data_IF_458031160311
#
_entry.id   IF_458031160311
#
_cell.length_a   1.000
_cell.length_b   1.000
_cell.length_c   1.000
_cell.angle_alpha   90.00
_cell.angle_beta   90.00
_cell.angle_gamma   90.00
#
_symmetry.space_group_name_H-M   'P 1'
#
loop_
_entity.id
_entity.type
_entity.pdbx_description
1 polymer ?
#
# COMPACT_ATOMS: atom_id res chain seq x y z
N UNK A 1 6.27 -26.40 11.27
CA UNK A 1 5.86 -25.55 10.70
C UNK A 1 4.72 -25.48 11.22
N UNK A 2 4.54 -24.37 12.25
CA UNK A 2 3.35 -24.08 12.74
C UNK A 2 2.00 -23.98 12.35
N UNK A 3 1.10 -24.14 12.32
CA UNK A 3 -0.09 -23.89 11.62
C UNK A 3 -0.57 -22.86 12.09
N UNK A 4 -0.18 -21.72 12.16
CA UNK A 4 -0.66 -20.13 12.16
C UNK A 4 -1.51 -19.72 11.32
N UNK A 5 -2.67 -19.33 11.74
CA UNK A 5 -3.71 -19.99 10.52
C UNK A 5 -3.78 -18.61 9.78
N UNK A 6 -4.44 -18.58 8.68
CA UNK A 6 -4.67 -17.41 7.22
C UNK A 6 -4.93 -16.33 8.67
N UNK A 7 -4.44 -15.15 7.81
CA UNK A 7 -4.81 -14.12 8.58
C UNK A 7 -5.62 -13.27 7.43
N UNK A 8 -6.76 -12.01 8.16
CA UNK A 8 -7.70 -11.24 7.42
C UNK A 8 -7.31 -10.21 7.20
N UNK A 9 -6.83 -9.64 6.03
CA UNK A 9 -6.53 -8.64 5.48
C UNK A 9 -7.21 -7.62 5.17
N UNK A 10 -7.81 -6.24 5.66
CA UNK A 10 -9.08 -5.62 5.12
C UNK A 10 -8.05 -4.72 4.41
N UNK A 11 -8.34 -4.21 3.21
CA UNK A 11 -8.03 -3.02 2.63
C UNK A 11 -9.03 -2.26 2.03
N UNK A 12 -9.19 -1.04 1.91
CA UNK A 12 -9.71 -0.03 1.57
C UNK A 12 -9.57 1.39 0.53
N UNK A 13 -9.57 1.26 -0.17
CA UNK A 13 -9.02 1.90 -1.86
C UNK A 13 -9.17 2.16 -2.72
N UNK A 14 -8.70 2.69 -4.07
CA UNK A 14 -9.45 2.62 -4.87
C UNK A 14 -9.10 1.33 -5.69
N UNK A 15 -10.23 0.68 -6.94
CA UNK A 15 -9.39 0.02 -7.67
C UNK A 15 -9.90 0.99 -9.12
N UNK A 16 -9.50 0.93 -10.06
CA UNK A 16 -8.93 1.65 -11.20
C UNK A 16 -8.40 0.90 -12.39
N UNK A 17 -8.28 1.52 -12.99
CA UNK A 17 -7.87 1.25 -14.83
C UNK A 17 -6.46 2.17 -15.03
N UNK A 18 -5.94 2.23 -15.13
CA UNK A 18 -4.33 2.93 -15.56
C UNK A 18 -4.46 2.44 -17.51
N UNK A 19 -5.09 3.83 -17.90
CA UNK A 19 -5.04 3.84 -19.49
C UNK A 19 -4.10 4.49 -20.09
N UNK A 20 -2.62 3.22 -20.31
CA UNK A 20 -1.50 3.48 -20.93
C UNK A 20 -1.70 3.46 -22.05
N UNK A 21 -0.95 3.91 -23.17
CA UNK A 21 -0.46 3.97 -24.38
C UNK A 21 -0.47 2.37 -24.85
N UNK A 22 0.19 1.37 -24.57
CA UNK A 22 -0.37 -0.44 -25.16
C UNK A 22 -1.36 -0.76 -24.21
N UNK A 23 -2.14 -0.42 -23.20
CA UNK A 23 -3.34 -1.08 -23.19
C UNK A 23 -3.67 -0.91 -21.71
N UNK A 24 -4.85 -1.10 -20.80
CA UNK A 24 -5.57 -0.76 -19.99
C UNK A 24 -5.04 -1.57 -18.84
N UNK A 25 -4.86 -1.36 -17.60
CA UNK A 25 -4.40 -2.45 -16.71
C UNK A 25 -5.09 -2.01 -15.42
N UNK A 26 -5.95 -2.99 -15.14
CA UNK A 26 -5.88 -2.83 -13.46
C UNK A 26 -5.59 -2.53 -12.57
N UNK A 27 -5.24 -1.89 -12.09
CA UNK A 27 -4.66 -1.29 -10.86
C UNK A 27 -5.45 -0.24 -9.40
N UNK A 28 -4.24 -0.13 -8.60
CA UNK A 28 -4.85 1.13 -7.26
C UNK A 28 -4.29 0.27 -6.44
N UNK A 29 -3.52 1.40 -5.95
CA UNK A 29 -2.34 0.59 -4.35
C UNK A 29 -2.85 -0.36 -4.01
N UNK A 30 -4.15 -0.12 -2.84
CA UNK A 30 -4.87 -0.62 -1.95
C UNK A 30 -5.35 -1.90 -3.06
N UNK A 31 -5.45 -2.07 -4.18
CA UNK A 31 -6.16 -3.48 -4.67
C UNK A 31 -4.46 -4.00 -4.98
N UNK A 32 -3.42 -3.47 -5.50
CA UNK A 32 -2.57 -4.24 -5.95
C UNK A 32 -1.77 -5.35 -4.27
N UNK A 33 -1.97 -4.40 -3.11
CA UNK A 33 -1.39 -4.99 -2.04
C UNK A 33 -2.67 -6.08 -1.22
N UNK A 34 -3.76 -5.52 -1.47
CA UNK A 34 -4.74 -6.52 -1.61
C UNK A 34 -4.45 -8.04 -2.26
N UNK A 35 -4.41 -7.51 -3.67
CA UNK A 35 -4.10 -8.78 -4.82
C UNK A 35 -2.44 -9.78 -4.09
N UNK A 36 -1.88 -9.33 -3.65
CA UNK A 36 -0.65 -9.67 -3.43
C UNK A 36 -0.41 -10.29 -1.85
N UNK A 37 -1.59 -9.73 -1.16
CA UNK A 37 -1.67 -10.31 0.41
C UNK A 37 -2.42 -12.12 -0.11
N UNK A 38 -3.38 -12.48 -1.08
CA UNK A 38 -4.43 -13.15 -1.41
C UNK A 38 -3.00 -14.18 -2.09
N UNK A 39 -2.11 -13.62 -3.02
CA UNK A 39 -1.20 -14.29 -3.23
C UNK A 39 -0.52 -15.10 -2.43
N UNK A 40 -0.29 -14.71 -1.49
CA UNK A 40 0.62 -14.71 0.02
C UNK A 40 -0.30 -15.69 0.70
N UNK A 41 -1.75 -16.32 0.17
CA UNK A 41 -2.18 -17.05 1.13
C UNK A 41 -3.22 -17.13 2.21
N UNK A 42 -2.76 -15.66 2.37
CA UNK A 42 -3.96 -14.85 3.74
C UNK A 42 -5.38 -14.63 2.88
N UNK A 43 -6.23 -14.18 3.54
CA UNK A 43 -7.57 -13.36 3.27
C UNK A 43 -7.31 -12.13 2.89
N UNK A 44 -7.30 -12.03 1.76
CA UNK A 44 -7.60 -10.57 1.21
C UNK A 44 -9.34 -10.19 1.42
N UNK A 45 -9.63 -8.82 1.72
CA UNK A 45 -10.75 -8.42 1.83
C UNK A 45 -10.46 -7.09 1.34
N UNK A 46 -11.12 -6.77 -0.13
CA UNK A 46 -11.06 -5.20 -0.84
C UNK A 46 -12.46 -4.26 -0.73
N UNK A 47 -12.30 -3.53 0.24
CA UNK A 47 -13.58 -2.37 -0.10
C UNK A 47 -13.14 -1.05 -0.90
N UNK A 48 -13.59 -1.04 -2.12
CA UNK A 48 -14.36 -0.53 -2.65
C UNK A 48 -15.36 -0.38 -3.61
N UNK A 49 -15.57 0.79 -4.32
CA UNK A 49 -17.07 0.86 -5.39
C UNK A 49 -16.18 0.79 -6.99
N UNK A 50 -17.11 0.36 -7.42
CA UNK A 50 -16.74 0.29 -9.22
C UNK A 50 -18.50 1.04 -9.90
N UNK A 51 -18.53 1.21 -11.10
CA UNK A 51 -19.53 2.03 -11.89
C UNK A 51 -19.99 0.34 -12.23
N UNK A 52 -21.29 0.59 -12.42
CA UNK A 52 -22.64 -0.19 -13.60
C UNK A 52 -22.23 -0.11 -14.71
N UNK A 53 -20.97 -0.05 -15.21
CA UNK A 53 -20.41 0.25 -16.61
C UNK A 53 -19.49 -0.96 -17.03
N UNK A 54 -18.88 -1.20 -18.59
CA UNK A 54 -18.31 -1.98 -18.90
C UNK A 54 -17.02 -2.48 -18.04
N UNK A 55 -16.19 -1.24 -17.88
CA UNK A 55 -14.74 -0.98 -17.54
C UNK A 55 -15.02 -2.01 -15.74
N UNK A 56 -16.06 -1.47 -14.71
CA UNK A 56 -16.66 -2.06 -13.56
C UNK A 56 -17.17 -3.68 -13.62
N UNK A 57 -17.34 -3.88 -14.95
CA UNK A 57 -17.65 -5.43 -15.12
C UNK A 57 -16.47 -6.21 -14.94
N UNK A 58 -15.21 -5.72 -16.34
CA UNK A 58 -14.26 -6.17 -16.70
C UNK A 58 -13.53 -6.23 -15.31
N UNK A 59 -13.40 -5.20 -14.36
CA UNK A 59 -12.58 -5.04 -12.96
C UNK A 59 -12.79 -6.25 -12.10
N UNK A 60 -14.79 -6.15 -11.78
CA UNK A 60 -14.78 -7.65 -11.54
C UNK A 60 -14.61 -9.29 -11.64
N UNK A 61 -14.66 -8.89 -13.00
CA UNK A 61 -13.55 -10.25 -13.77
C UNK A 61 -12.76 -10.85 -13.34
N UNK A 62 -11.67 -9.59 -13.79
CA UNK A 62 -10.34 -9.66 -13.19
C UNK A 62 -10.48 -10.15 -11.80
N UNK A 63 -10.91 -9.46 -10.80
CA UNK A 63 -10.61 -9.59 -9.22
C UNK A 63 -11.13 -10.72 -9.14
N UNK A 64 -11.84 -11.24 -9.71
CA UNK A 64 -12.50 -12.87 -9.67
C UNK A 64 -11.14 -14.28 -9.84
N UNK A 65 -10.97 -13.31 -10.93
CA UNK A 65 -9.77 -14.04 -11.90
C UNK A 65 -8.85 -14.32 -10.49
N UNK A 66 -8.19 -13.29 -9.72
CA UNK A 66 -6.87 -13.09 -9.17
C UNK A 66 -7.38 -13.79 -7.66
N UNK A 67 -8.59 -14.62 -7.43
CA UNK A 67 -8.91 -15.29 -6.51
C UNK A 67 -9.43 -14.34 -5.34
N UNK A 68 -9.82 -13.31 -5.89
CA UNK A 68 -10.13 -12.40 -4.37
C UNK A 68 -11.97 -12.05 -4.57
N UNK A 69 -11.68 -12.38 -2.70
CA UNK A 69 -13.56 -11.90 -2.57
C UNK A 69 -14.23 -10.46 -2.91
N UNK A 70 -14.98 -10.81 -3.74
CA UNK A 70 -15.48 -9.31 -4.38
C UNK A 70 -16.76 -8.96 -3.51
N UNK A 71 -17.21 -9.46 -2.47
CA UNK A 71 -18.69 -9.39 -1.81
C UNK A 71 -18.34 -7.92 -0.82
N UNK A 72 -17.14 -7.13 -0.76
CA UNK A 72 -17.31 -5.82 -0.35
C UNK A 72 -17.06 -4.76 -1.42
N UNK A 73 -17.22 -5.56 -2.88
CA UNK A 73 -17.16 -4.50 -3.84
C UNK A 73 -18.45 -3.69 -3.85
N UNK A 74 -18.31 -2.54 -3.98
CA UNK A 74 -20.13 -1.60 -4.33
C UNK A 74 -20.17 -1.89 -5.57
N UNK A 75 -21.30 -1.57 -5.95
CA UNK A 75 -21.99 -1.11 -7.45
C UNK A 75 -22.22 0.08 -7.47
N UNK A 76 -21.86 1.11 -8.36
CA UNK A 76 -22.56 2.39 -8.81
C UNK A 76 -23.20 2.40 -9.65
N UNK A 77 -24.68 2.91 -9.42
CA UNK A 77 -25.51 3.29 -10.40
C UNK A 77 -25.28 4.75 -11.36
N UNK A 78 -24.59 5.43 -11.06
CA UNK A 78 -24.34 7.02 -11.10
C UNK A 78 -22.97 7.64 -11.27
N UNK A 79 -21.67 7.01 -10.76
CA UNK A 79 -20.65 6.96 -11.20
C UNK A 79 -19.99 6.67 -11.58
N UNK A 80 -19.04 6.65 -12.83
CA UNK A 80 -18.27 5.26 -13.69
C UNK A 80 -17.08 4.82 -12.82
N UNK A 81 -16.64 3.37 -13.12
CA UNK A 81 -15.71 2.69 -12.61
C UNK A 81 -14.26 4.04 -12.59
N UNK A 82 -13.37 3.63 -11.57
CA UNK A 82 -12.51 5.09 -11.82
C UNK A 82 -11.31 4.72 -12.64
N UNK A 83 -10.52 5.26 -13.17
CA UNK A 83 -9.24 5.78 -14.37
C UNK A 83 -8.59 6.40 -14.49
N UNK A 84 -7.40 6.13 -14.37
CA UNK A 84 -6.54 7.21 -14.92
C UNK A 84 -5.79 7.26 -15.94
N UNK A 85 -5.51 8.26 -16.50
CA UNK A 85 -5.12 8.59 -17.96
C UNK A 85 -3.95 8.95 -18.06
N UNK A 86 -2.78 8.81 -18.70
CA UNK A 86 -1.62 9.52 -19.12
C UNK A 86 -2.24 10.46 -20.25
N UNK A 87 -1.35 11.20 -19.80
CA UNK A 87 -1.26 13.43 -20.15
C UNK A 87 0.05 13.40 -20.23
N UNK A 88 0.29 13.70 -21.76
CA UNK A 88 1.87 14.49 -21.61
C UNK A 88 1.87 15.48 -21.77
N UNK A 89 2.64 16.24 -20.93
CA UNK A 89 3.11 17.68 -21.08
C UNK A 89 3.59 18.53 -22.01
N UNK A 90 3.77 19.61 -22.33
CA UNK A 90 4.40 20.49 -22.88
C UNK A 90 5.63 19.70 -23.71
N UNK A 91 6.58 19.18 -23.08
CA UNK A 91 7.92 18.56 -23.22
C UNK A 91 7.65 16.84 -23.32
N UNK A 92 6.66 16.29 -23.76
CA UNK A 92 6.49 14.82 -23.73
C UNK A 92 6.85 14.20 -22.50
N UNK A 93 7.27 14.83 -21.35
CA UNK A 93 6.71 14.00 -20.08
C UNK A 93 5.20 13.51 -19.57
N UNK A 94 5.22 12.16 -19.32
CA UNK A 94 4.00 12.05 -19.19
C UNK A 94 3.68 12.10 -17.70
N UNK A 95 2.33 12.79 -17.51
CA UNK A 95 1.46 13.11 -15.76
C UNK A 95 0.37 12.42 -16.16
N UNK A 96 0.21 11.64 -14.85
CA UNK A 96 -0.89 10.69 -14.70
C UNK A 96 -1.64 11.24 -13.80
N UNK A 97 -3.61 11.69 -14.77
CA UNK A 97 -4.21 12.30 -14.46
C UNK A 97 -5.68 11.02 -13.69
N UNK A 98 -5.56 11.16 -12.63
CA UNK A 98 -6.69 10.43 -11.64
C UNK A 98 -8.08 11.58 -11.87
N UNK A 99 -8.68 10.54 -12.59
CA UNK A 99 -10.00 10.61 -12.86
C UNK A 99 -11.16 11.32 -11.29
N UNK A 100 -11.46 12.15 -11.53
CA UNK A 100 -12.26 12.76 -10.28
C UNK A 100 -13.98 12.53 -10.29
N UNK A 101 -14.44 12.12 -9.53
CA UNK A 101 -16.21 11.61 -9.68
C UNK A 101 -16.52 10.54 -10.22
N UNK A 102 -15.58 9.39 -9.45
CA UNK A 102 -15.67 8.01 -9.84
C UNK A 102 -16.43 7.56 -8.86
N UNK A 103 -16.51 6.02 -8.50
CA UNK A 103 -17.19 5.14 -7.88
C UNK A 103 -16.39 4.93 -6.71
N UNK A 104 -15.09 4.76 -6.83
CA UNK A 104 -14.77 4.64 -4.98
C UNK A 104 -14.37 5.74 -4.55
N UNK A 105 -14.96 7.16 -5.04
CA UNK A 105 -14.90 8.26 -4.16
C UNK A 105 -16.13 8.17 -3.56
N UNK A 106 -16.76 6.89 -3.43
CA UNK A 106 -18.77 7.13 -2.78
C UNK A 106 -18.52 5.76 -2.05
N UNK A 107 -17.91 5.28 -1.80
CA UNK A 107 -17.89 4.51 -1.08
C UNK A 107 -18.58 4.27 0.03
N UNK A 108 -20.01 3.52 0.25
CA UNK A 108 -20.95 4.11 1.45
C UNK A 108 -21.05 2.99 2.67
N UNK A 109 -21.32 3.14 3.51
CA UNK A 109 -20.85 2.33 5.01
C UNK A 109 -21.99 1.82 4.72
N UNK A 110 -22.12 -0.02 5.05
CA UNK A 110 -22.94 -1.43 5.03
C UNK A 110 -22.35 -1.83 6.14
N UNK A 111 -23.22 -2.62 7.02
CA UNK A 111 -23.30 -3.93 7.68
C UNK A 111 -21.81 -4.86 7.50
N UNK A 112 -21.59 -5.01 6.38
CA UNK A 112 -21.11 -5.90 5.57
C UNK A 112 -19.61 -5.71 6.09
N UNK A 113 -19.64 -4.09 5.97
CA UNK A 113 -18.16 -3.33 6.28
C UNK A 113 -17.78 -3.25 7.78
N UNK A 114 -18.84 -2.87 8.21
CA UNK A 114 -18.51 -3.21 10.31
C UNK A 114 -18.29 -4.49 10.64
N UNK A 115 -19.35 -5.61 9.77
CA UNK A 115 -18.29 -7.04 10.18
C UNK A 115 -17.55 -7.91 9.56
N UNK A 116 -16.78 -6.82 8.55
CA UNK A 116 -15.40 -7.33 7.96
C UNK A 116 -14.42 -6.92 8.52
N UNK A 117 -14.73 -5.05 9.08
CA UNK A 117 -13.60 -4.76 9.89
C UNK A 117 -13.24 -5.25 11.59
N UNK A 118 -14.57 -6.09 12.29
CA UNK A 118 -14.45 -6.61 13.34
C UNK A 118 -13.90 -7.73 13.39
N UNK A 119 -13.30 -8.53 12.07
CA UNK A 119 -13.29 -10.11 11.98
C UNK A 119 -11.32 -9.56 11.45
N UNK A 120 -10.90 -8.23 10.95
CA UNK A 120 -9.67 -8.09 10.34
C UNK A 120 -8.54 -8.65 11.61
N UNK A 121 -7.56 -9.17 11.13
CA UNK A 121 -6.48 -8.59 11.61
C UNK A 121 -5.62 -8.07 11.22
N UNK A 122 -5.26 -7.00 10.25
CA UNK A 122 -4.89 -5.69 9.60
C UNK A 122 -6.01 -4.87 8.92
N UNK A 123 -6.32 -4.07 9.08
CA UNK A 123 -6.72 -2.82 8.19
C UNK A 123 -5.77 -2.19 7.54
N UNK A 124 -5.79 -2.13 6.46
CA UNK A 124 -4.84 -1.09 4.98
C UNK A 124 -5.51 0.11 4.49
N UNK A 125 -5.13 1.07 4.49
CA UNK A 125 -5.74 2.10 3.96
C UNK A 125 -5.18 3.21 3.22
N UNK A 126 -5.52 4.52 2.74
CA UNK A 126 -4.70 5.41 2.18
C UNK A 126 -5.05 6.42 1.78
N UNK A 127 -4.59 7.59 1.50
CA UNK A 127 -5.00 8.87 1.10
C UNK A 127 -6.15 9.12 0.14
N UNK A 128 -5.84 8.25 -1.08
CA UNK A 128 -6.49 8.68 -2.30
C UNK A 128 -7.89 8.78 -1.89
N UNK A 129 -8.86 8.10 -1.67
CA UNK A 129 -9.96 7.48 -1.42
C UNK A 129 -10.42 8.58 -0.34
N UNK A 130 -9.71 9.53 0.48
CA UNK A 130 -10.22 10.02 1.12
C UNK A 130 -10.52 11.80 0.53
N UNK A 131 -9.93 12.02 -0.71
CA UNK A 131 -10.24 13.29 -1.59
C UNK A 131 -11.42 13.75 -1.53
N UNK A 132 -12.48 12.82 -1.46
CA UNK A 132 -14.26 13.34 -1.00
C UNK A 132 -14.55 13.00 -0.13
N UNK A 133 -15.73 13.64 0.27
CA UNK A 133 -16.59 13.74 1.53
C UNK A 133 -17.23 12.09 1.95
N UNK A 134 -17.67 11.42 0.85
CA UNK A 134 -18.25 10.50 1.24
C UNK A 134 -17.51 9.52 1.48
N UNK A 135 -16.25 8.77 0.90
CA UNK A 135 -15.82 7.17 1.07
C UNK A 135 -14.93 7.86 2.69
N UNK A 136 -14.48 8.86 2.43
CA UNK A 136 -13.52 9.59 3.97
C UNK A 136 -14.28 9.61 5.15
N UNK A 137 -16.12 9.85 5.20
CA UNK A 137 -16.62 8.90 6.22
C UNK A 137 -16.77 7.82 6.18
N UNK A 138 -16.78 7.13 5.34
CA UNK A 138 -16.97 5.53 5.84
C UNK A 138 -15.35 5.05 6.10
N UNK A 139 -14.67 5.53 5.58
CA UNK A 139 -13.12 5.57 5.79
C UNK A 139 -13.38 5.62 7.75
N UNK A 140 -13.73 6.73 8.07
CA UNK A 140 -13.40 7.18 9.75
C UNK A 140 -14.29 6.32 10.55
N UNK A 141 -16.00 5.61 10.09
CA UNK A 141 -16.44 5.15 10.59
C UNK A 141 -15.70 4.09 10.96
N UNK A 142 -15.07 3.16 9.52
CA UNK A 142 -14.66 1.60 10.12
C UNK A 142 -13.31 1.98 10.75
N UNK A 143 -12.37 3.41 11.14
CA UNK A 143 -11.35 3.54 11.66
C UNK A 143 -12.04 3.26 13.13
N UNK A 144 -12.79 4.15 13.42
CA UNK A 144 -13.66 4.20 14.78
C UNK A 144 -13.53 3.10 15.66
N UNK A 145 -14.09 1.72 14.53
CA UNK A 145 -14.57 0.19 14.55
C UNK A 145 -13.32 -0.56 14.71
N UNK A 146 -12.46 -0.72 14.24
CA UNK A 146 -10.93 -0.96 13.83
C UNK A 146 -10.00 -0.88 15.28
N UNK A 147 -10.76 -2.17 16.31
CA UNK A 147 -9.95 -1.55 17.58
C UNK A 147 -9.08 -2.50 17.88
N UNK A 148 -8.94 -3.83 17.12
CA UNK A 148 -8.38 -5.03 17.53
C UNK A 148 -7.36 -5.76 16.57
N UNK A 149 -7.00 -4.88 14.91
CA UNK A 149 -6.51 -5.08 13.98
C UNK A 149 -5.40 -3.93 14.29
N UNK A 150 -4.30 -4.60 13.26
CA UNK A 150 -3.09 -3.89 13.09
C UNK A 150 -3.42 -2.87 12.13
N UNK A 151 -3.47 -1.26 12.21
CA UNK A 151 -3.67 -0.31 10.89
C UNK A 151 -2.63 0.44 10.75
N UNK A 152 -2.89 0.01 9.15
CA UNK A 152 -1.57 0.04 8.30
C UNK A 152 -2.13 1.78 7.54
N UNK A 153 -1.43 2.45 7.17
CA UNK A 153 -1.58 3.55 6.56
C UNK A 153 -0.06 3.30 5.84
N UNK A 154 -0.88 3.04 4.01
CA UNK A 154 0.25 2.97 3.25
C UNK A 154 -0.07 4.68 2.35
N UNK A 155 0.94 6.08 2.73
CA UNK A 155 0.32 6.70 2.59
C UNK A 155 -0.20 7.54 0.89
N UNK A 156 1.16 6.76 0.46
CA UNK A 156 0.61 7.02 -1.27
C UNK A 156 -0.32 8.25 -1.92
N UNK A 157 1.03 9.37 -1.72
CA UNK A 157 0.86 10.73 -2.47
C UNK A 157 0.13 11.04 -3.01
N UNK A 158 -1.03 11.00 -3.57
CA UNK A 158 -1.17 11.69 -5.13
C UNK A 158 -1.58 13.02 -5.26
N UNK A 159 -0.69 13.79 -6.31
CA UNK A 159 -1.09 15.11 -6.76
C UNK A 159 -2.40 15.74 -6.16
N UNK A 160 -3.08 16.96 -5.51
CA UNK A 160 -4.43 17.22 -5.41
C UNK A 160 -5.16 16.10 -4.58
N UNK A 161 -4.76 15.11 -4.56
CA UNK A 161 -5.51 14.23 -4.14
C UNK A 161 -5.89 14.19 -2.12
N UNK A 162 -4.52 14.66 -1.47
CA UNK A 162 -4.94 14.59 -0.42
C UNK A 162 -5.28 16.43 0.49
N UNK A 163 -5.00 16.46 1.49
CA UNK A 163 -5.02 17.44 2.10
C UNK A 163 -4.14 17.20 3.83
N UNK A 164 -3.66 18.48 4.36
CA UNK A 164 -3.35 18.55 5.56
C UNK A 164 -4.44 17.49 6.48
N UNK A 165 -5.14 17.87 6.48
CA UNK A 165 -6.52 17.35 7.62
C UNK A 165 -6.48 15.98 7.23
N UNK A 166 -6.40 15.24 6.04
CA UNK A 166 -6.67 13.93 6.07
C UNK A 166 -5.71 13.22 6.03
N UNK A 167 -4.09 13.90 6.06
CA UNK A 167 -2.95 13.08 6.41
C UNK A 167 -3.00 12.96 7.91
N UNK A 168 -2.91 14.10 8.19
CA UNK A 168 -2.92 14.15 10.04
C UNK A 168 -4.58 13.42 10.70
N UNK A 169 -5.22 13.35 9.92
CA UNK A 169 -6.34 12.27 10.56
C UNK A 169 -5.98 10.89 10.68
N UNK A 170 -5.41 10.86 9.48
CA UNK A 170 -4.53 8.94 8.88
C UNK A 170 -3.57 8.92 9.84
N UNK A 171 -2.78 9.91 10.01
CA UNK A 171 -1.78 9.24 10.90
C UNK A 171 -2.14 9.40 12.50
N UNK A 172 -3.24 10.02 12.95
CA UNK A 172 -3.82 10.01 14.49
C UNK A 172 -4.57 8.83 14.55
N UNK A 173 -4.49 7.71 13.44
CA UNK A 173 -4.96 6.73 13.71
C UNK A 173 -4.58 5.52 12.99
N UNK A 174 -3.34 5.54 12.86
CA UNK A 174 -2.10 4.71 12.07
C UNK A 174 -1.77 3.85 13.23
N UNK A 175 -1.34 2.92 13.29
CA UNK A 175 -0.53 1.80 14.18
C UNK A 175 0.69 1.78 12.95
N UNK A 176 0.46 1.83 12.22
CA UNK A 176 2.18 1.74 11.00
C UNK A 176 2.05 2.82 9.69
N UNK A 177 2.85 3.74 9.49
CA UNK A 177 2.78 4.55 8.91
C UNK A 177 3.95 3.30 7.23
N UNK A 178 3.54 3.51 6.32
CA UNK A 178 4.72 3.47 5.13
C UNK A 178 4.68 4.07 4.09
N UNK A 179 5.76 4.59 3.82
CA UNK A 179 5.95 6.05 2.68
C UNK A 179 7.28 5.68 2.36
N UNK A 180 7.28 6.13 1.22
CA UNK A 180 8.78 6.63 0.70
C UNK A 180 9.83 7.93 0.51
N UNK A 181 10.94 7.67 0.25
CA UNK A 181 11.59 8.96 0.55
C UNK A 181 11.45 10.37 -0.91
N UNK A 182 10.42 10.45 -1.46
CA UNK A 182 9.79 11.03 -1.90
C UNK A 182 8.27 12.04 -1.08
N UNK A 183 7.45 10.58 -0.59
CA UNK A 183 6.36 11.01 0.56
C UNK A 183 7.22 11.80 1.78
N UNK A 184 8.58 11.42 2.17
CA UNK A 184 9.26 11.72 3.11
C UNK A 184 8.71 13.53 3.43
N UNK A 185 10.14 13.76 2.32
CA UNK A 185 10.07 15.25 2.08
C UNK A 185 8.94 15.96 2.00
N UNK A 186 7.71 15.14 1.14
CA UNK A 186 6.21 15.91 0.98
C UNK A 186 5.53 16.19 2.64
N UNK A 187 5.65 15.05 3.14
CA UNK A 187 5.53 14.72 4.71
C UNK A 187 6.37 16.44 5.18
N UNK A 188 7.73 15.77 5.21
CA UNK A 188 8.43 17.21 5.81
C UNK A 188 7.53 18.75 5.90
N UNK A 189 7.53 18.91 4.83
CA UNK A 189 7.04 20.44 4.29
C UNK A 189 5.59 20.15 4.65
N UNK A 190 4.94 19.71 4.44
CA UNK A 190 3.20 19.54 5.08
C UNK A 190 2.81 19.86 6.42
N UNK A 191 4.04 19.26 7.29
CA UNK A 191 3.22 18.99 8.55
C UNK A 191 4.53 19.91 9.20
N UNK A 192 5.33 20.86 8.59
CA UNK A 192 6.43 21.53 8.94
C UNK A 192 7.25 20.83 9.81
N UNK A 193 7.77 19.68 9.76
CA UNK A 193 8.99 18.97 10.78
C UNK A 193 10.19 19.59 10.84
N UNK A 194 10.84 19.29 9.74
CA UNK A 194 12.30 20.09 9.05
C UNK A 194 13.13 19.24 9.90
N UNK A 195 12.64 18.15 9.33
CA UNK A 195 13.99 16.92 9.66
C UNK A 195 15.21 17.03 8.26
N UNK A 196 16.32 16.51 9.20
CA UNK A 196 17.56 16.75 8.46
C UNK A 196 17.35 15.72 7.76
N UNK A 197 17.17 14.67 8.15
CA UNK A 197 17.20 13.11 7.45
C UNK A 197 15.85 12.00 7.85
N UNK A 198 16.09 11.01 6.78
CA UNK A 198 14.58 10.34 7.38
C UNK A 198 14.49 9.52 8.88
N UNK A 199 15.62 9.27 9.74
CA UNK A 199 15.87 8.93 10.45
C UNK A 199 15.26 9.79 11.40
N UNK A 200 15.29 11.33 12.02
CA UNK A 200 14.96 12.09 12.23
C UNK A 200 13.61 12.61 12.08
N UNK A 201 13.25 12.49 10.71
CA UNK A 201 11.85 12.32 10.66
C UNK A 201 10.63 11.54 10.48
N UNK A 202 11.11 10.47 10.72
CA UNK A 202 10.68 8.73 11.24
C UNK A 202 10.38 9.37 12.97
N UNK A 203 11.75 9.66 13.47
CA UNK A 203 11.09 9.87 15.03
C UNK A 203 10.39 10.80 15.66
N UNK A 204 10.56 12.23 14.57
CA UNK A 204 9.41 13.27 14.90
C UNK A 204 7.97 12.63 14.74
N UNK A 205 7.77 12.18 13.82
CA UNK A 205 6.52 12.13 13.84
C UNK A 205 5.98 10.88 14.26
N UNK A 206 7.06 10.03 14.89
CA UNK A 206 6.30 8.86 15.70
C UNK A 206 6.36 9.61 17.64
N UNK A 207 6.83 10.51 17.46
CA UNK A 207 6.53 11.69 18.61
C UNK A 207 5.24 12.34 18.70
N UNK A 208 4.69 12.97 17.59
CA UNK A 208 3.63 13.46 17.00
C UNK A 208 2.30 12.56 17.32
N UNK A 209 2.12 11.47 16.68
CA UNK A 209 1.43 10.69 16.18
C UNK A 209 1.51 9.12 17.28
N UNK A 210 0.17 8.04 17.35
CA UNK A 210 0.81 7.24 18.08
C UNK A 210 0.92 6.08 17.32
N UNK A 211 1.88 6.51 16.07
CA UNK A 211 2.55 5.45 15.51
C UNK A 211 3.69 4.42 16.22
N UNK A 212 3.09 3.01 16.14
CA UNK A 212 4.20 2.05 16.48
C UNK A 212 5.63 1.56 15.78
N UNK A 213 5.49 1.96 14.42
CA UNK A 213 6.44 1.60 13.26
C UNK A 213 6.13 2.54 12.79
N UNK A 214 7.47 2.76 11.93
CA UNK A 214 7.37 4.25 10.54
C UNK A 214 8.29 3.43 9.51
N UNK A 215 7.90 2.72 8.25
CA UNK A 215 8.46 2.22 7.43
C UNK A 215 8.96 3.16 5.94
N UNK A 216 10.24 3.49 5.71
CA UNK A 216 10.38 4.39 4.28
C UNK A 216 11.21 3.67 3.40
N UNK A 217 10.62 3.44 2.61
CA UNK A 217 11.07 2.55 1.43
C UNK A 217 11.82 3.76 0.19
N UNK A 218 13.57 3.16 -0.38
CA UNK A 218 14.13 3.39 -1.07
C UNK A 218 14.00 3.07 -2.37
N UNK A 219 13.35 2.68 -2.62
CA UNK A 219 12.73 2.01 -4.34
C UNK A 219 14.34 0.79 -3.94
N UNK A 220 14.95 0.56 -5.15
CA UNK A 220 15.87 -0.39 -5.35
C UNK A 220 17.03 -0.31 -4.41
N UNK A 221 17.18 0.58 -3.12
CA UNK A 221 18.00 0.98 -2.25
C UNK A 221 17.51 0.12 -1.13
N UNK A 222 15.88 -0.16 -1.19
CA UNK A 222 15.49 -1.44 0.47
C UNK A 222 14.68 -0.29 1.53
N UNK A 223 14.70 -0.55 2.78
CA UNK A 223 13.84 0.16 3.73
C UNK A 223 14.45 0.47 5.18
N UNK A 224 14.05 1.49 5.46
CA UNK A 224 14.29 2.01 7.06
C UNK A 224 12.97 1.70 7.73
N UNK A 225 13.33 1.24 8.95
CA UNK A 225 12.21 0.84 9.83
C UNK A 225 12.45 1.51 11.41
N UNK A 226 11.72 2.22 11.51
CA UNK A 226 11.74 2.58 13.30
C UNK A 226 10.60 2.07 13.84
N UNK A 227 11.05 1.89 14.81
CA UNK A 227 10.17 1.10 16.05
C UNK A 227 9.66 2.14 16.86
N UNK A 228 8.66 2.58 17.63
CA UNK A 228 8.39 3.08 18.81
C UNK A 228 9.52 2.81 20.35
N UNK A 229 9.78 1.43 20.45
CA UNK A 229 11.05 0.81 21.15
C UNK A 229 12.18 1.41 20.93
N UNK A 230 12.65 1.97 19.98
CA UNK A 230 13.58 3.44 19.97
C UNK A 230 14.60 2.19 18.74
N UNK A 231 14.00 0.94 18.51
CA UNK A 231 14.81 -0.14 17.28
C UNK A 231 14.87 0.59 16.02
N UNK A 232 15.65 0.77 15.15
CA UNK A 232 16.30 1.49 13.55
C UNK A 232 16.95 0.37 13.17
N UNK A 233 16.18 0.19 11.87
CA UNK A 233 16.27 -0.96 10.70
C UNK A 233 16.56 -0.74 9.45
N UNK A 234 17.69 -0.98 9.22
CA UNK A 234 17.89 -0.83 7.61
C UNK A 234 18.43 -2.25 7.15
N UNK A 235 16.96 -1.98 6.06
CA UNK A 235 17.61 -3.69 5.30
C UNK A 235 17.76 -3.10 3.50
N UNK A 236 18.84 -3.53 3.13
CA UNK A 236 19.31 -2.97 1.94
C UNK A 236 18.41 -3.71 0.89
N UNK A 237 18.38 -3.11 -0.15
CA UNK A 237 17.39 -3.15 -1.40
C UNK A 237 18.15 -4.29 -2.27
N UNK A 238 17.28 -5.77 -3.09
CA UNK A 238 17.71 -6.38 -4.15
C UNK A 238 18.25 -6.03 -5.45
N UNK A 239 19.15 -6.12 -6.09
CA UNK A 239 19.65 -5.40 -7.01
C UNK A 239 19.12 -6.52 -8.37
N UNK A 240 18.42 -5.95 -9.12
CA UNK A 240 17.60 -6.56 -9.96
C UNK A 240 17.28 -5.51 -11.91
N UNK A 241 17.12 -6.43 -12.46
CA UNK A 241 16.92 -5.72 -13.75
C UNK A 241 15.63 -5.16 -13.77
N UNK A 242 15.11 -4.27 -13.57
CA UNK A 242 13.98 -3.23 -13.67
C UNK A 242 12.85 -3.07 -14.68
N UNK A 243 11.82 -3.62 -14.95
CA UNK A 243 10.97 -3.75 -16.01
C UNK A 243 10.07 -2.98 -15.98
N UNK A 244 9.59 -2.56 -14.97
CA UNK A 244 8.22 -1.60 -14.58
C UNK A 244 8.14 -1.59 -12.77
N UNK A 245 7.83 -0.27 -12.53
CA UNK A 245 8.44 -0.07 -10.85
C UNK A 245 6.52 -0.04 -10.32
N UNK A 246 5.64 -0.31 -11.22
CA UNK A 246 4.09 -0.04 -10.93
C UNK A 246 3.89 -1.09 -10.19
N UNK A 247 3.28 -0.93 -8.99
CA UNK A 247 3.24 -2.08 -7.74
C UNK A 247 4.17 -2.41 -6.74
N UNK A 248 5.09 -1.83 -6.73
CA UNK A 248 6.43 -2.79 -6.20
C UNK A 248 6.43 -1.89 -4.86
N UNK A 249 5.93 -0.74 -4.19
CA UNK A 249 5.89 -0.67 -3.34
C UNK A 249 4.62 -0.99 -2.72
N UNK A 250 3.41 -1.63 -3.66
CA UNK A 250 2.75 -2.01 -2.61
C UNK A 250 2.75 -3.11 -2.59
N UNK A 251 3.74 -4.04 -3.14
CA UNK A 251 4.04 -5.25 -2.58
C UNK A 251 4.78 -5.14 -1.90
N UNK A 252 5.88 -4.65 -1.41
CA UNK A 252 6.72 -3.91 -0.44
C UNK A 252 5.49 -4.35 1.47
N UNK A 253 4.57 -3.84 0.96
CA UNK A 253 3.50 -3.26 2.02
C UNK A 253 3.04 -4.80 2.19
N UNK A 254 2.25 -5.22 1.18
CA UNK A 254 1.81 -6.75 1.15
C UNK A 254 2.65 -7.70 1.76
N UNK A 255 3.99 -7.80 1.49
CA UNK A 255 5.13 -8.64 2.07
C UNK A 255 5.27 -8.45 3.63
N UNK A 256 5.63 -7.08 3.92
CA UNK A 256 5.78 -6.83 4.88
C UNK A 256 4.45 -7.58 5.60
N UNK A 257 3.24 -6.86 5.75
CA UNK A 257 1.93 -6.98 6.54
C UNK A 257 1.81 -8.98 6.96
N UNK A 258 1.77 -9.26 5.75
CA UNK A 258 2.12 -10.69 5.70
C UNK A 258 3.07 -11.47 6.69
N UNK A 259 4.20 -11.30 6.70
CA UNK A 259 5.02 -11.97 7.23
C UNK A 259 5.39 -11.17 8.82
N UNK A 260 4.82 -9.59 9.09
CA UNK A 260 4.69 -9.17 10.44
C UNK A 260 3.52 -9.64 10.97
N UNK A 261 2.64 -10.13 10.42
CA UNK A 261 1.16 -10.90 10.99
C UNK A 261 1.55 -12.02 11.44
N UNK A 262 2.58 -13.00 10.59
CA UNK A 262 2.94 -13.74 11.03
C UNK A 262 4.29 -14.41 12.07
N UNK A 263 4.33 -13.08 12.77
CA UNK A 263 5.09 -13.12 13.89
C UNK A 263 6.59 -12.54 13.23
N UNK A 264 7.11 -12.14 12.26
CA UNK A 264 7.89 -12.28 11.64
C UNK A 264 9.04 -11.19 12.21
N UNK A 265 10.03 -11.06 12.82
CA UNK A 265 10.35 -9.33 13.43
C UNK A 265 10.33 -8.06 12.04
N UNK A 266 10.12 -7.05 12.62
CA UNK A 266 10.47 -5.77 11.62
C UNK A 266 11.20 -6.30 10.51
N UNK A 267 12.78 -6.49 10.74
CA UNK A 267 13.70 -7.13 9.89
C UNK A 267 13.51 -7.95 9.38
N UNK A 268 12.90 -9.35 9.77
CA UNK A 268 12.18 -9.85 8.25
C UNK A 268 11.58 -9.50 7.86
N UNK A 269 10.05 -8.90 8.12
CA UNK A 269 9.29 -8.33 7.65
C UNK A 269 9.62 -7.69 6.12
N UNK A 270 10.54 -6.56 7.03
CA UNK A 270 11.57 -5.34 5.70
C UNK A 270 11.82 -6.14 4.54
N UNK A 271 12.73 -6.94 4.71
CA UNK A 271 13.63 -7.89 3.89
C UNK A 271 12.97 -8.59 2.98
N UNK A 272 11.60 -9.67 3.24
CA UNK A 272 10.36 -10.12 2.68
C UNK A 272 9.63 -9.08 1.45
N UNK A 273 9.81 -8.06 2.58
CA UNK A 273 8.70 -6.87 1.63
C UNK A 273 9.71 -6.64 0.45
N UNK A 274 11.13 -6.40 0.67
CA UNK A 274 12.17 -5.79 -0.51
C UNK A 274 12.26 -6.92 -1.14
N UNK A 275 12.07 -8.41 -1.46
CA UNK A 275 12.33 -9.14 -2.16
C UNK A 275 11.02 -9.06 -2.91
N UNK A 276 10.28 -9.29 -2.58
CA UNK A 276 8.75 -9.16 -3.18
C UNK A 276 8.14 -7.86 -4.11
N UNK A 277 8.99 -6.88 -3.17
CA UNK A 277 8.88 -5.11 -4.29
C UNK A 277 10.16 -5.29 -5.39
N UNK A 278 10.94 -5.89 -5.39
CA UNK A 278 12.39 -6.28 -6.39
C UNK A 278 11.62 -7.27 -7.13
N UNK A 279 10.98 -7.93 -7.06
CA UNK A 279 10.53 -9.28 -7.85
C UNK A 279 9.40 -8.74 -8.54
N UNK A 280 8.29 -7.85 -7.81
CA UNK A 280 7.64 -7.30 -8.64
C UNK A 280 8.04 -6.64 -10.07
N UNK A 281 9.49 -5.27 -9.47
CA UNK A 281 9.95 -4.59 -10.40
C UNK A 281 10.57 -5.31 -11.69
N UNK A 282 10.76 -6.89 -11.70
CA UNK A 282 11.28 -7.33 -12.95
C UNK A 282 10.37 -7.86 -14.11
N UNK A 283 8.59 -7.43 -13.54
CA UNK A 283 7.70 -7.66 -14.49
C UNK A 283 6.88 -6.72 -14.86
N UNK A 284 6.10 -6.58 -15.84
CA UNK A 284 5.09 -5.75 -16.13
C UNK A 284 3.49 -5.65 -15.57
N UNK A 285 3.49 -4.81 -14.47
CA UNK A 285 1.97 -4.51 -14.00
C UNK A 285 2.37 -4.96 -12.34
N UNK A 286 1.13 -4.56 -11.46
CA UNK A 286 1.45 -4.96 -9.84
C UNK A 286 1.00 -6.08 -9.42
N UNK A 287 0.38 -6.65 -10.17
CA UNK A 287 -0.79 -8.38 -9.72
C UNK A 287 -0.37 -9.50 -10.23
N UNK A 288 0.80 -9.15 -11.32
CA UNK A 288 1.38 -10.41 -12.27
C UNK A 288 0.88 -11.70 -10.61
N UNK A 289 1.63 -13.15 -11.14
CA UNK A 289 1.65 -13.93 -10.11
C UNK A 289 2.75 -14.49 -9.71
N UNK A 290 3.34 -14.52 -8.57
CA UNK A 290 5.00 -14.43 -7.95
C UNK A 290 4.47 -16.11 -7.00
N UNK A 291 5.43 -16.40 -7.38
CA UNK A 291 5.08 -18.40 -6.68
C UNK A 291 6.20 -18.21 -5.63
N UNK A 292 5.05 -18.54 -4.23
CA UNK A 292 5.99 -18.45 -3.17
C UNK A 292 7.04 -18.76 -2.98
N UNK A 293 7.49 -20.03 -3.44
CA UNK A 293 8.81 -20.97 -3.80
C UNK A 293 9.56 -19.87 -4.38
N UNK A 294 8.98 -19.36 -5.33
CA UNK A 294 9.96 -18.25 -5.95
C UNK A 294 10.77 -17.20 -5.33
N UNK A 295 10.02 -16.76 -4.32
CA UNK A 295 10.35 -15.57 -3.54
C UNK A 295 11.61 -16.09 -2.07
N UNK A 296 10.97 -17.39 -1.75
CA UNK A 296 12.21 -18.28 -0.61
C UNK A 296 13.24 -18.24 -1.30
N UNK A 297 13.08 -18.88 -2.51
CA UNK A 297 14.76 -19.01 -3.12
C UNK A 297 15.30 -17.27 -3.69
N UNK A 298 14.57 -16.66 -3.77
CA UNK A 298 15.49 -15.59 -4.32
C UNK A 298 15.76 -14.61 -2.77
N UNK A 299 15.55 -14.59 -1.92
CA UNK A 299 15.99 -14.41 -0.20
C UNK A 299 17.30 -14.62 -0.21
N UNK A 300 17.29 -15.61 -0.89
CA UNK A 300 18.78 -16.85 -0.08
C UNK A 300 19.70 -16.77 -1.23
N UNK A 301 19.14 -16.85 -2.64
CA UNK A 301 19.89 -17.33 -3.40
C UNK A 301 21.45 -16.37 -4.29
N UNK A 302 21.74 -15.17 -2.52
CA UNK A 302 22.63 -14.04 -2.70
C UNK A 302 22.77 -13.52 -3.23
N UNK A 303 21.87 -12.93 -4.30
CA UNK A 303 21.29 -11.74 -5.00
C UNK A 303 22.23 -10.82 -4.47
N UNK A 304 22.47 -9.89 -5.06
CA UNK A 304 23.42 -8.71 -4.65
C UNK A 304 22.99 -7.17 -4.40
N UNK A 305 23.04 -6.93 -3.40
CA UNK A 305 22.35 -5.81 -2.51
C UNK A 305 22.64 -4.18 -2.97
N UNK A 306 21.71 -3.43 -2.99
CA UNK A 306 22.21 -1.98 -2.97
C UNK A 306 21.82 -1.34 -1.95
N UNK A 307 23.20 -0.91 -1.10
CA UNK A 307 23.06 -0.53 0.42
C UNK A 307 23.33 1.05 0.47
N UNK A 308 22.55 1.89 1.06
CA UNK A 308 22.51 3.35 0.93
C UNK A 308 23.99 4.10 2.27
N UNK A 309 24.96 4.78 1.76
CA UNK A 309 26.22 4.33 3.11
C UNK A 309 25.57 5.20 4.12
N UNK A 310 24.74 6.02 3.96
CA UNK A 310 24.39 6.67 5.29
C UNK A 310 23.39 6.12 5.98
N UNK A 311 22.75 5.31 5.70
CA UNK A 311 22.29 3.97 6.70
C UNK A 311 22.19 3.01 7.02
N UNK A 312 23.57 2.47 6.73
CA UNK A 312 24.77 0.96 6.64
C UNK A 312 24.88 0.91 8.18
N UNK A 313 25.01 2.26 9.25
CA UNK A 313 25.52 1.87 10.18
C UNK A 313 23.98 1.01 11.10
N UNK A 314 22.95 1.19 10.39
CA UNK A 314 21.32 0.14 10.73
C UNK A 314 21.48 -0.90 10.20
N UNK A 315 22.14 -1.21 9.40
CA UNK A 315 22.51 -2.37 9.50
C UNK A 315 23.21 -3.38 10.07
N UNK A 316 22.24 -4.41 11.09
CA UNK A 316 22.71 -5.11 12.25
C UNK A 316 22.89 -6.16 11.93
N UNK A 317 24.10 -7.07 12.14
CA UNK A 317 24.19 -8.62 11.75
C UNK A 317 23.32 -9.58 12.71
#
# INVERSE_FOLDING_TARGET
>A
MNDEGTKTILAIGEVLWDLLPDGARLGGALFNLAARVGRLGDRALMVSRLGRDALGDEALAVVRSLGLDTTLLQRDDVYPTGTVQVCFDKKGIPDYFIVPGVAYDHVQTEAALDHAVSQADCFCFGTLVQRTAGTRETLRHLLAQAENCLKVLDINLRKDCYSRETVEYSLGHADLLKLNDDEVQMLDELLAIHAGDPVAFCTEIMARYPLEHCLVTFGENGALALSRGGETIYEPGYRVHVVDTLGSGDAFTAGFVHRFLHGATVRQACRFGNALGAMVATQVGGTEPIAPEAIARFENDGTERNVLPELERFMVD
#
